data_IF_405329648887
#
_entry.id   IF_405329648887
#
_cell.length_a   1.000
_cell.length_b   1.000
_cell.length_c   1.000
_cell.angle_alpha   90.00
_cell.angle_beta   90.00
_cell.angle_gamma   90.00
#
_symmetry.space_group_name_H-M   'P 1'
#
loop_
_entity.id
_entity.type
_entity.pdbx_description
1 polymer ?
#
# COMPACT_ATOMS: atom_id res chain seq x y z
N UNK A 1 2.90 6.32 4.44
CA UNK A 1 3.93 6.00 4.24
C UNK A 1 5.19 7.03 4.78
N UNK A 2 4.91 7.98 3.75
CA UNK A 2 6.07 9.42 4.21
C UNK A 2 5.07 10.05 5.47
N UNK A 3 3.88 10.23 5.93
CA UNK A 3 3.62 10.57 6.97
C UNK A 3 4.19 10.11 8.25
N UNK A 4 4.26 8.59 8.31
CA UNK A 4 5.06 7.71 9.16
C UNK A 4 6.37 7.99 9.48
N UNK A 5 6.98 7.94 8.40
CA UNK A 5 8.72 8.20 8.30
C UNK A 5 8.96 9.38 9.12
N UNK A 6 7.73 10.48 8.94
CA UNK A 6 8.27 12.10 9.03
C UNK A 6 8.36 12.24 10.45
N UNK A 7 7.02 11.48 11.33
CA UNK A 7 5.91 11.47 12.48
C UNK A 7 6.88 12.91 13.18
N UNK A 8 8.10 12.48 13.75
CA UNK A 8 8.53 13.38 14.55
C UNK A 8 8.68 15.00 14.23
N UNK A 9 9.38 14.86 12.97
CA UNK A 9 9.37 15.82 12.17
C UNK A 9 8.13 16.85 11.95
N UNK A 10 6.86 15.94 11.67
CA UNK A 10 6.10 17.26 11.21
C UNK A 10 5.07 17.29 12.42
N UNK A 11 5.52 16.40 13.55
CA UNK A 11 4.96 17.05 14.48
C UNK A 11 5.71 18.32 15.38
N UNK A 12 6.79 18.36 15.48
CA UNK A 12 7.60 19.86 15.37
C UNK A 12 7.12 20.77 14.45
N UNK A 13 6.60 20.54 13.65
CA UNK A 13 6.65 21.53 12.42
C UNK A 13 4.88 21.62 12.47
N UNK A 14 4.26 21.26 13.76
CA UNK A 14 2.45 21.38 13.72
C UNK A 14 1.68 21.06 12.49
N UNK A 15 1.94 19.97 11.91
CA UNK A 15 1.10 19.14 10.80
C UNK A 15 0.39 18.48 11.40
N UNK A 16 -0.93 18.57 10.65
CA UNK A 16 -1.79 17.72 11.49
C UNK A 16 -2.28 16.03 10.37
N UNK A 17 -1.27 15.90 9.96
CA UNK A 17 -0.95 14.29 9.34
C UNK A 17 -1.73 13.24 10.25
N UNK A 18 -2.43 12.05 9.34
CA UNK A 18 -3.30 10.93 10.51
C UNK A 18 -1.85 10.19 11.21
N UNK A 19 -0.81 10.17 11.02
CA UNK A 19 0.15 9.79 11.61
C UNK A 19 0.74 10.65 13.23
N UNK A 20 0.39 11.92 13.14
CA UNK A 20 0.76 12.36 13.70
C UNK A 20 -0.54 12.84 14.81
N UNK A 21 -1.85 13.01 14.44
CA UNK A 21 -2.94 12.71 15.11
C UNK A 21 -3.22 11.58 15.54
N UNK A 22 -3.00 10.26 15.00
CA UNK A 22 -3.46 8.93 15.73
C UNK A 22 -2.16 8.40 16.04
N UNK A 23 -0.83 8.57 15.29
CA UNK A 23 0.14 7.76 15.78
C UNK A 23 0.74 6.55 14.73
N UNK A 24 2.05 6.09 15.43
CA UNK A 24 2.48 5.16 14.19
C UNK A 24 1.58 3.77 13.91
N UNK A 25 0.90 3.28 15.20
CA UNK A 25 -0.44 2.23 14.64
C UNK A 25 -1.02 2.43 14.01
N UNK A 26 -1.83 3.80 13.93
CA UNK A 26 -3.10 4.43 12.96
C UNK A 26 -2.58 4.28 12.02
N UNK A 27 -1.07 4.77 11.28
CA UNK A 27 -0.74 4.91 10.25
C UNK A 27 -0.37 3.37 9.46
N UNK A 28 0.53 2.21 10.03
CA UNK A 28 0.31 0.94 9.50
C UNK A 28 -0.85 0.59 9.69
N UNK A 29 -1.86 0.61 10.38
CA UNK A 29 -3.40 0.51 9.61
C UNK A 29 -3.65 0.70 8.50
N UNK A 30 -3.31 1.99 8.29
CA UNK A 30 -4.05 3.34 7.33
C UNK A 30 -2.96 2.35 5.81
N UNK A 31 -2.26 2.26 5.95
CA UNK A 31 -1.37 1.51 5.00
C UNK A 31 -1.88 -0.06 4.67
N UNK A 32 -1.78 -0.66 5.71
CA UNK A 32 -2.29 -1.97 5.37
C UNK A 32 -3.96 -2.45 5.28
N UNK A 33 -5.14 -0.98 5.54
CA UNK A 33 -6.16 -1.57 5.06
C UNK A 33 -6.26 -0.58 3.47
N UNK A 34 -5.68 0.25 3.14
CA UNK A 34 -5.79 0.43 1.66
C UNK A 34 -5.23 -0.71 0.77
N UNK A 35 -4.14 -1.23 1.32
CA UNK A 35 -3.63 -2.87 0.41
C UNK A 35 -4.75 -3.69 0.44
N UNK A 36 -5.08 -4.24 1.43
CA UNK A 36 -6.21 -4.72 1.32
C UNK A 36 -6.93 -4.28 0.72
N UNK A 37 -7.63 -3.55 1.35
CA UNK A 37 -8.71 -2.86 0.53
C UNK A 37 -8.70 -2.96 -1.16
N UNK A 38 -7.68 -2.82 -1.95
CA UNK A 38 -7.50 -2.63 -3.25
C UNK A 38 -7.34 -4.01 -3.70
N UNK A 39 -6.81 -5.28 -3.20
CA UNK A 39 -6.95 -6.22 -3.58
C UNK A 39 -8.36 -6.82 -2.75
N UNK A 40 -9.07 -6.57 -2.38
CA UNK A 40 -10.54 -6.81 -1.89
C UNK A 40 -11.42 -6.35 -2.88
N UNK A 41 -11.23 -5.23 -3.80
CA UNK A 41 -12.03 -4.73 -4.32
C UNK A 41 -11.43 -5.48 -5.65
N UNK A 42 -10.74 -5.40 -6.14
CA UNK A 42 -10.33 -6.55 -7.07
C UNK A 42 -10.84 -7.54 -7.22
N UNK A 43 -11.55 -8.27 -6.54
CA UNK A 43 -12.52 -9.51 -6.33
C UNK A 43 -13.78 -9.26 -7.11
N UNK A 44 -14.28 -8.02 -7.28
CA UNK A 44 -15.56 -7.52 -8.11
C UNK A 44 -15.26 -7.82 -9.58
N UNK A 45 -14.44 -7.68 -10.00
CA UNK A 45 -13.62 -8.05 -11.54
C UNK A 45 -14.29 -9.04 -11.66
N UNK A 46 -14.38 -10.25 -10.99
CA UNK A 46 -15.03 -11.79 -11.16
C UNK A 46 -16.40 -11.75 -11.47
N UNK A 47 -17.09 -11.30 -10.85
CA UNK A 47 -18.63 -10.80 -11.00
C UNK A 47 -19.31 -9.94 -12.54
N UNK A 48 -18.37 -9.54 -13.13
CA UNK A 48 -18.20 -9.00 -14.60
C UNK A 48 -17.71 -9.21 -15.59
N UNK A 49 -17.26 -10.63 -15.52
CA UNK A 49 -16.70 -11.54 -16.63
C UNK A 49 -15.26 -11.16 -16.69
N UNK A 50 -14.81 -10.32 -16.00
CA UNK A 50 -13.17 -10.43 -16.10
C UNK A 50 -12.93 -10.32 -14.99
N UNK A 51 -12.51 -11.96 -15.43
CA UNK A 51 -11.86 -12.53 -14.13
C UNK A 51 -10.26 -12.72 -14.07
N UNK A 52 -9.35 -12.53 -15.94
CA UNK A 52 -8.20 -11.91 -15.41
C UNK A 52 -7.89 -10.51 -15.02
N UNK A 53 -8.86 -10.09 -14.90
CA UNK A 53 -8.70 -8.69 -13.99
C UNK A 53 -8.77 -8.33 -12.64
N UNK A 54 -9.61 -9.34 -11.98
CA UNK A 54 -9.33 -10.05 -10.65
C UNK A 54 -8.17 -10.97 -10.06
N UNK A 55 -8.04 -11.48 -11.31
CA UNK A 55 -6.50 -12.52 -10.47
C UNK A 55 -5.18 -11.76 -10.77
N UNK A 56 -4.72 -11.58 -12.04
CA UNK A 56 -3.41 -10.96 -12.14
C UNK A 56 -2.98 -9.97 -11.35
N UNK A 57 -3.41 -8.95 -10.52
CA UNK A 57 -3.31 -8.28 -9.48
C UNK A 57 -2.38 -9.05 -8.48
N UNK A 58 -3.08 -10.25 -8.21
CA UNK A 58 -2.52 -11.27 -6.86
C UNK A 58 -1.19 -11.13 -6.89
N UNK A 59 -0.56 -11.72 -8.26
CA UNK A 59 0.97 -11.54 -8.58
C UNK A 59 1.56 -10.57 -7.54
N UNK A 60 1.38 -9.14 -7.26
CA UNK A 60 1.91 -8.30 -6.65
C UNK A 60 2.08 -8.32 -5.11
N UNK A 61 1.22 -9.40 -4.76
CA UNK A 61 0.91 -9.71 -3.22
C UNK A 61 2.24 -9.91 -2.39
N UNK A 62 2.97 -10.67 -3.21
CA UNK A 62 4.63 -10.65 -2.12
C UNK A 62 5.04 -9.13 -2.01
N UNK A 63 5.27 -8.45 -3.06
CA UNK A 63 5.53 -7.00 -2.69
C UNK A 63 4.71 -6.29 -1.59
N UNK A 64 3.53 -6.07 -1.43
CA UNK A 64 2.45 -5.73 -0.29
C UNK A 64 2.80 -6.56 0.85
N UNK A 65 3.57 -7.98 0.95
CA UNK A 65 3.42 -7.93 2.20
C UNK A 65 5.08 -7.91 2.87
N UNK A 66 6.13 -7.70 2.08
CA UNK A 66 7.36 -6.89 2.01
C UNK A 66 7.05 -5.45 2.21
N UNK A 67 6.11 -4.26 2.11
CA UNK A 67 6.34 -3.57 2.64
C UNK A 67 5.36 -3.64 4.05
N UNK A 68 4.45 -4.13 4.00
CA UNK A 68 3.81 -4.37 5.24
C UNK A 68 4.87 -5.18 6.62
N UNK A 69 5.47 -5.69 5.88
CA UNK A 69 6.36 -6.48 7.31
C UNK A 69 7.47 -5.25 7.34
N UNK A 70 7.95 -4.74 6.43
CA UNK A 70 8.96 -4.04 6.61
C UNK A 70 8.70 -3.19 7.52
N UNK A 71 7.59 -2.19 7.18
CA UNK A 71 7.24 -0.78 8.52
C UNK A 71 6.85 -1.15 10.03
N UNK A 72 6.40 -3.02 9.96
CA UNK A 72 6.03 -3.36 11.36
C UNK A 72 7.59 -3.71 11.87
N UNK A 73 8.25 -4.30 10.90
CA UNK A 73 9.73 -4.20 12.14
C UNK A 73 10.54 -3.54 12.07
N UNK A 74 10.40 -2.28 11.29
CA UNK A 74 11.20 -1.08 11.37
C UNK A 74 10.58 -0.01 11.80
N UNK A 75 11.33 0.87 12.99
CA UNK A 75 11.00 1.93 13.37
C UNK A 75 10.94 3.28 12.23
N UNK A 76 9.94 4.56 11.92
CA UNK A 76 10.03 5.61 11.57
C UNK A 76 11.17 6.01 11.19
N UNK A 77 11.70 6.18 10.23
CA UNK A 77 12.99 7.38 9.79
C UNK A 77 13.64 6.93 7.98
N UNK A 78 14.75 7.16 8.10
CA UNK A 78 15.26 7.37 6.72
C UNK A 78 14.74 5.87 5.58
N UNK A 79 15.04 4.60 6.85
CA UNK A 79 14.74 3.03 6.26
C UNK A 79 13.36 2.80 5.75
N UNK A 80 12.13 3.80 5.89
CA UNK A 80 11.49 3.64 5.55
C UNK A 80 10.81 4.35 3.64
N UNK A 81 11.92 4.82 3.45
CA UNK A 81 12.17 5.14 1.56
C UNK A 81 12.57 3.91 0.96
N UNK A 82 12.72 3.32 1.07
CA UNK A 82 12.93 1.56 0.91
C UNK A 82 11.71 0.99 0.48
N UNK A 83 10.74 1.09 1.88
CA UNK A 83 9.23 0.74 1.84
C UNK A 83 8.30 1.62 0.82
N UNK A 84 8.62 2.78 0.50
CA UNK A 84 7.78 3.98 0.02
C UNK A 84 8.06 3.36 -1.52
N UNK A 85 9.67 3.22 -1.64
CA UNK A 85 10.02 2.73 -3.21
C UNK A 85 9.55 1.30 -3.47
N UNK A 86 9.10 0.71 -2.78
CA UNK A 86 8.59 -0.60 -2.93
C UNK A 86 7.28 -0.41 -3.14
N UNK A 87 6.24 0.11 -2.17
CA UNK A 87 5.13 1.15 -2.50
C UNK A 87 4.71 1.50 -3.78
N UNK A 88 5.76 2.02 -4.15
CA UNK A 88 5.36 2.72 -5.83
C UNK A 88 5.46 1.74 -6.61
N UNK A 89 6.33 0.95 -6.49
CA UNK A 89 6.59 -0.26 -7.21
C UNK A 89 5.26 -1.03 -7.30
N UNK A 90 4.67 -1.43 -6.22
CA UNK A 90 3.71 -1.90 -5.68
C UNK A 90 2.11 -1.67 -6.34
N UNK A 91 2.23 0.09 -6.36
CA UNK A 91 1.29 0.74 -7.38
C UNK A 91 1.31 0.42 -8.50
N UNK A 92 2.71 1.03 -9.37
CA UNK A 92 2.59 0.67 -11.14
C UNK A 92 2.41 -0.56 -11.24
N UNK A 93 2.89 -1.52 -10.34
CA UNK A 93 2.59 -3.11 -10.78
C UNK A 93 1.17 -3.68 -10.76
N UNK A 94 0.29 -3.12 -9.77
CA UNK A 94 -1.03 -3.34 -9.27
C UNK A 94 -2.28 -2.89 -10.33
N UNK A 95 -2.01 -1.61 -10.84
CA UNK A 95 -2.34 -1.11 -12.41
C UNK A 95 -2.01 -1.44 -13.44
N UNK A 96 -1.06 -1.85 -13.59
CA UNK A 96 -0.49 -2.77 -15.19
C UNK A 96 -1.29 -4.12 -14.94
N UNK A 97 -0.97 -5.29 -13.93
CA UNK A 97 -1.83 -5.69 -13.90
C UNK A 97 -3.01 -6.12 -14.33
N UNK A 98 -3.20 -5.21 -13.76
CA UNK A 98 -5.08 -4.92 -13.68
C UNK A 98 -5.88 -4.62 -15.24
N UNK A 99 -4.83 -3.77 -15.82
CA UNK A 99 -5.22 -3.37 -16.72
C UNK A 99 -4.96 -4.13 -17.99
N UNK A 100 -4.02 -5.04 -17.93
CA UNK A 100 -3.54 -6.48 -18.77
C UNK A 100 -4.36 -6.93 -18.30
N UNK A 101 -5.29 -7.62 -17.44
CA UNK A 101 -6.46 -8.38 -17.46
C UNK A 101 -7.71 -7.64 -17.65
N UNK A 102 -7.57 -6.38 -18.03
CA UNK A 102 -8.70 -6.06 -18.47
C UNK A 102 -8.80 -5.95 -19.94
N UNK A 103 -7.56 -6.05 -21.11
CA UNK A 103 -7.13 -6.21 -21.92
C UNK A 103 -7.97 -7.96 -22.38
N UNK A 104 -7.24 -9.06 -21.72
CA UNK A 104 -7.92 -10.06 -21.50
C UNK A 104 -9.17 -10.60 -21.32
N UNK A 105 -9.92 -9.80 -20.45
CA UNK A 105 -11.34 -10.59 -19.93
C UNK A 105 -12.43 -10.61 -21.29
#
# INVERSE_FOLDING_TARGET
INNLRDIEQDRKANKKTMAVRFGRKFGLFEVGFLITSAFLLGIFWSFSQMFAASVLPLLALPIARMVMRGLKENEPGPIYNQYLAKASALHLLFGVLVSVGMILA
#
